data_IF_626684955906
#
_entry.id   IF_626684955906
#
_cell.length_a   1.000
_cell.length_b   1.000
_cell.length_c   1.000
_cell.angle_alpha   90.00
_cell.angle_beta   90.00
_cell.angle_gamma   90.00
#
_symmetry.space_group_name_H-M   'P 1'
#
loop_
_entity.id
_entity.type
_entity.pdbx_description
1 polymer ?
#
# COMPACT_ATOMS: atom_id res chain seq x y z
N UNK A 1 -14.29 13.14 -11.62
CA UNK A 1 -14.43 11.75 -11.71
C UNK A 1 -14.90 11.10 -13.37
N UNK A 2 -14.29 10.09 -13.57
CA UNK A 2 -14.96 10.28 -15.73
C UNK A 2 -14.95 8.41 -15.80
N UNK A 3 -15.93 8.44 -16.29
CA UNK A 3 -16.44 7.23 -16.25
C UNK A 3 -15.49 6.33 -17.65
N UNK A 4 -15.21 4.71 -17.59
CA UNK A 4 -14.11 3.98 -18.41
C UNK A 4 -15.03 3.06 -18.76
N UNK A 5 -15.92 3.12 -19.85
CA UNK A 5 -16.61 1.91 -19.94
C UNK A 5 -16.65 0.65 -20.32
N UNK A 6 -15.56 0.52 -20.69
CA UNK A 6 -14.83 -0.67 -21.43
C UNK A 6 -14.38 -1.27 -20.02
N UNK A 7 -14.31 -0.23 -18.85
CA UNK A 7 -13.85 -1.52 -17.37
C UNK A 7 -15.15 -1.52 -16.67
N UNK A 8 -16.20 -0.96 -16.93
CA UNK A 8 -17.68 -1.39 -16.33
C UNK A 8 -17.92 -3.12 -16.80
N UNK A 9 -18.53 -3.20 -15.51
CA UNK A 9 -19.07 -4.64 -15.77
C UNK A 9 -20.80 -4.72 -15.48
N UNK A 10 -21.46 -6.11 -15.55
CA UNK A 10 -22.80 -5.80 -15.22
C UNK A 10 -23.24 -5.23 -13.90
N UNK A 11 -22.05 -5.63 -12.80
CA UNK A 11 -22.06 -5.62 -11.51
C UNK A 11 -21.38 -4.35 -10.76
N UNK A 12 -20.49 -3.79 -11.67
CA UNK A 12 -20.05 -2.05 -10.87
C UNK A 12 -19.46 -1.41 -12.18
N UNK A 13 -19.79 -0.42 -11.58
CA UNK A 13 -18.85 1.08 -12.81
C UNK A 13 -17.32 0.90 -12.63
N UNK A 14 -16.64 1.34 -13.70
CA UNK A 14 -15.68 1.75 -13.25
C UNK A 14 -15.53 3.37 -13.48
N UNK A 15 -14.39 4.28 -12.88
CA UNK A 15 -13.69 5.62 -12.72
C UNK A 15 -12.30 5.68 -13.04
N UNK A 16 -12.36 6.89 -13.97
CA UNK A 16 -11.21 7.74 -13.58
C UNK A 16 -10.58 8.77 -12.35
N UNK A 17 -10.18 8.81 -11.99
CA UNK A 17 -10.22 10.24 -10.56
C UNK A 17 -9.08 10.82 -10.84
N UNK A 18 -8.96 11.84 -10.76
CA UNK A 18 -7.40 12.72 -11.13
C UNK A 18 -7.65 13.56 -9.54
N UNK A 19 -6.73 13.16 -8.65
CA UNK A 19 -6.69 13.80 -7.27
C UNK A 19 -4.94 14.90 -7.57
N UNK A 20 -5.33 15.60 -6.79
CA UNK A 20 -4.64 16.91 -6.42
C UNK A 20 -3.63 16.43 -5.44
N UNK A 21 -2.64 16.30 -4.75
CA UNK A 21 -1.83 15.87 -3.54
C UNK A 21 -1.58 17.38 -2.74
N UNK A 22 -0.51 17.08 -2.07
CA UNK A 22 0.02 18.66 -1.64
C UNK A 22 1.22 18.52 -2.32
N UNK A 23 1.18 19.75 -2.58
CA UNK A 23 1.61 21.03 -3.96
C UNK A 23 0.63 20.84 -4.72
N UNK A 24 1.21 21.24 -6.05
CA UNK A 24 0.41 21.13 -7.34
C UNK A 24 -0.14 19.84 -7.74
N UNK A 25 0.87 18.41 -7.26
CA UNK A 25 0.89 17.16 -7.85
C UNK A 25 -0.13 16.59 -8.49
N UNK A 26 -1.02 16.23 -9.43
CA UNK A 26 -2.02 15.88 -9.78
C UNK A 26 -1.61 14.15 -10.49
N UNK A 27 -2.25 13.13 -9.28
CA UNK A 27 -2.69 11.88 -9.05
C UNK A 27 -3.94 11.52 -9.97
N UNK A 28 -3.61 10.43 -10.59
CA UNK A 28 -4.37 9.38 -11.12
C UNK A 28 -4.91 8.46 -10.21
N UNK A 29 -5.76 7.92 -10.20
CA UNK A 29 -6.67 6.69 -9.67
C UNK A 29 -7.83 5.76 -10.06
N UNK A 30 -8.15 4.73 -10.33
CA UNK A 30 -9.34 3.69 -10.64
C UNK A 30 -9.88 3.88 -9.14
N UNK A 31 -11.43 3.82 -9.50
CA UNK A 31 -12.30 4.05 -8.52
C UNK A 31 -13.96 3.09 -9.07
N UNK A 32 -13.63 1.69 -8.66
CA UNK A 32 -14.82 0.92 -8.64
C UNK A 32 -16.16 1.03 -7.54
N UNK A 33 -17.25 0.79 -7.96
CA UNK A 33 -17.98 1.24 -7.51
C UNK A 33 -19.45 -0.21 -7.86
N UNK A 34 -19.81 -0.73 -7.07
CA UNK A 34 -20.72 -1.76 -7.11
C UNK A 34 -21.77 -1.28 -7.86
N UNK A 35 -22.70 -2.12 -8.61
CA UNK A 35 -23.98 -1.42 -8.79
C UNK A 35 -25.04 -1.92 -7.41
N UNK A 36 -26.02 -1.33 -7.03
CA UNK A 36 -27.34 -1.47 -6.24
C UNK A 36 -26.92 -0.10 -5.25
N UNK A 37 -27.81 -0.53 -4.02
CA UNK A 37 -27.86 0.11 -3.10
C UNK A 37 -26.92 -0.05 -1.69
N UNK A 38 -25.71 1.27 -1.95
CA UNK A 38 -24.72 0.99 -0.81
C UNK A 38 -25.51 1.95 0.44
N UNK A 39 -24.65 2.10 1.55
CA UNK A 39 -22.60 2.38 1.15
C UNK A 39 -22.32 0.71 1.40
N UNK A 40 -21.07 0.86 0.53
CA UNK A 40 -20.34 -0.42 0.70
C UNK A 40 -18.99 -0.31 1.33
N UNK A 41 -18.74 -1.71 2.07
CA UNK A 41 -17.08 -1.62 2.56
C UNK A 41 -16.00 -1.57 1.32
N UNK A 42 -14.99 -0.96 1.59
CA UNK A 42 -14.07 -0.14 0.67
C UNK A 42 -12.68 -0.97 0.95
N UNK A 43 -11.91 -1.01 -0.31
CA UNK A 43 -10.67 -1.68 -0.22
C UNK A 43 -9.77 -0.36 -1.01
N UNK A 44 -9.19 0.35 -0.11
CA UNK A 44 -8.08 0.92 -1.12
C UNK A 44 -6.72 0.70 -1.06
N UNK A 45 -5.55 0.52 -2.04
CA UNK A 45 -4.73 -0.23 -2.63
C UNK A 45 -4.08 1.08 -2.56
N UNK A 46 -3.07 1.37 -1.69
CA UNK A 46 -1.95 2.43 -1.40
C UNK A 46 -0.93 2.26 -2.65
N UNK A 47 -0.57 3.28 -3.17
CA UNK A 47 0.84 3.04 -3.82
C UNK A 47 1.96 2.32 -3.56
N UNK A 48 1.80 1.35 -4.51
CA UNK A 48 3.08 0.28 -4.42
C UNK A 48 4.20 0.73 -4.88
N UNK A 49 5.35 -0.18 -4.60
CA UNK A 49 6.28 0.33 -5.03
C UNK A 49 6.75 -0.36 -6.83
N UNK A 50 5.96 0.39 -7.60
CA UNK A 50 5.78 -0.29 -9.11
C UNK A 50 5.80 0.80 -10.39
N UNK A 51 6.11 0.94 -11.41
CA UNK A 51 5.85 1.70 -12.48
C UNK A 51 4.09 1.90 -13.10
N UNK A 52 3.44 0.62 -12.63
CA UNK A 52 2.10 0.95 -13.32
C UNK A 52 0.89 0.78 -12.20
N UNK A 53 0.32 1.24 -12.32
CA UNK A 53 -1.58 1.20 -11.58
C UNK A 53 -2.23 0.32 -12.45
N UNK A 54 -2.75 -0.55 -11.70
CA UNK A 54 -4.12 -1.54 -12.32
C UNK A 54 -5.18 -1.50 -11.83
N UNK A 55 -6.32 -1.66 -11.92
CA UNK A 55 -8.09 -1.15 -12.12
C UNK A 55 -8.32 -2.03 -10.46
N UNK A 56 -7.64 -3.25 -10.22
CA UNK A 56 -6.98 -4.16 -9.24
C UNK A 56 -6.03 -4.48 -9.23
N UNK A 57 -5.48 -5.18 -8.18
CA UNK A 57 -3.66 -5.81 -8.34
C UNK A 57 -4.10 -7.15 -8.61
N UNK A 58 -2.85 -7.67 -9.61
CA UNK A 58 -2.65 -8.64 -10.15
C UNK A 58 -3.02 -9.80 -8.95
N UNK A 59 -3.81 -10.91 -9.59
CA UNK A 59 -4.48 -12.05 -8.78
C UNK A 59 -5.56 -11.92 -8.03
N UNK A 60 -5.86 -10.89 -7.81
CA UNK A 60 -7.26 -10.03 -7.32
C UNK A 60 -8.77 -10.76 -8.07
N UNK A 61 -9.91 -11.15 -7.65
CA UNK A 61 -10.22 -11.59 -8.32
C UNK A 61 -11.84 -10.25 -9.22
N UNK A 62 -11.52 -10.47 -10.08
CA UNK A 62 -12.39 -8.73 -10.27
C UNK A 62 -14.17 -9.11 -10.02
N UNK A 63 -14.23 -9.67 -9.57
CA UNK A 63 -15.69 -10.38 -8.86
C UNK A 63 -15.86 -9.73 -7.35
N UNK A 64 -14.65 -8.97 -7.03
CA UNK A 64 -14.29 -8.48 -5.51
C UNK A 64 -15.19 -7.10 -5.67
N UNK A 65 -15.63 -6.23 -6.76
CA UNK A 65 -15.82 -5.11 -6.88
C UNK A 65 -17.42 -5.46 -6.91
N UNK A 66 -18.40 -6.45 -7.49
CA UNK A 66 -19.76 -6.40 -6.86
C UNK A 66 -19.82 -6.18 -5.54
N UNK A 67 -19.18 -6.40 -4.74
CA UNK A 67 -18.80 -6.35 -3.04
C UNK A 67 -18.24 -5.39 -2.27
N UNK A 68 -17.53 -4.62 -2.90
CA UNK A 68 -16.66 -3.51 -2.76
C UNK A 68 -16.63 -2.52 -3.47
N UNK A 69 -16.44 -1.44 -2.80
CA UNK A 69 -15.77 0.13 -3.44
C UNK A 69 -14.55 -0.38 -3.67
N UNK A 70 -13.91 -0.52 -4.46
CA UNK A 70 -12.42 -0.35 -5.06
C UNK A 70 -11.67 0.90 -5.42
N UNK A 71 -10.70 1.17 -4.89
CA UNK A 71 -9.60 2.52 -4.75
C UNK A 71 -8.00 1.86 -5.58
N UNK A 72 -8.31 2.05 -6.18
CA UNK A 72 -6.21 2.02 -6.70
C UNK A 72 -5.66 3.15 -6.71
N UNK A 73 -4.70 3.85 -6.48
CA UNK A 73 -4.37 5.31 -6.41
C UNK A 73 -2.65 5.17 -7.07
N UNK A 74 -2.29 5.75 -7.96
CA UNK A 74 -0.97 6.05 -8.12
C UNK A 74 -0.20 6.90 -7.37
N UNK A 75 0.94 6.50 -6.64
CA UNK A 75 1.59 7.18 -5.99
C UNK A 75 2.24 8.47 -7.64
N UNK A 76 2.48 9.91 -6.80
CA UNK A 76 3.91 10.25 -8.05
C UNK A 76 4.84 9.70 -8.41
N UNK A 77 4.86 9.55 -10.09
CA UNK A 77 5.83 9.17 -10.52
C UNK A 77 5.49 8.25 -11.44
N UNK A 78 4.27 7.46 -10.68
CA UNK A 78 3.74 6.52 -11.50
C UNK A 78 3.29 7.19 -12.79
N UNK A 79 3.12 5.85 -13.74
CA UNK A 79 1.90 6.10 -15.31
C UNK A 79 0.34 6.70 -14.66
N UNK A 80 0.54 7.92 -15.65
CA UNK A 80 -0.82 8.78 -15.37
C UNK A 80 -0.48 9.28 -14.23
N UNK A 81 0.11 9.59 -13.26
CA UNK A 81 0.95 10.42 -12.42
C UNK A 81 1.91 10.98 -12.43
N UNK A 82 2.88 10.42 -13.50
CA UNK A 82 4.34 10.72 -14.08
C UNK A 82 4.68 12.25 -14.55
N UNK A 83 3.83 13.31 -14.20
CA UNK A 83 4.16 14.80 -14.49
C UNK A 83 3.57 15.75 -13.52
N UNK A 84 4.80 16.40 -13.16
CA UNK A 84 6.17 16.72 -13.75
C UNK A 84 7.12 15.49 -13.67
N UNK A 85 6.81 14.87 -12.71
CA UNK A 85 7.82 14.20 -12.21
C UNK A 85 7.69 12.60 -12.43
N UNK A 86 8.82 11.52 -13.52
CA UNK A 86 8.88 10.48 -13.80
C UNK A 86 9.47 9.37 -12.98
N UNK A 87 8.70 8.42 -12.40
CA UNK A 87 9.74 7.54 -11.57
C UNK A 87 10.54 6.76 -12.02
N UNK A 88 11.85 6.35 -11.65
CA UNK A 88 12.58 5.57 -12.12
C UNK A 88 12.49 4.05 -11.54
N UNK A 89 12.36 3.24 -11.67
CA UNK A 89 11.82 1.36 -11.38
C UNK A 89 13.28 0.77 -11.75
N UNK A 90 14.36 0.34 -11.51
CA UNK A 90 14.89 1.02 -10.00
C UNK A 90 15.22 2.06 -10.20
N UNK A 91 15.45 2.61 -8.92
CA UNK A 91 15.66 4.29 -8.83
C UNK A 91 14.88 4.88 -8.05
N UNK A 92 13.69 4.95 -7.66
CA UNK A 92 13.13 5.85 -6.69
C UNK A 92 13.53 5.72 -5.64
N UNK A 93 14.06 4.96 -4.94
CA UNK A 93 13.95 4.58 -3.06
C UNK A 93 15.38 5.87 -2.84
N UNK A 94 16.00 5.94 -3.78
CA UNK A 94 17.04 6.76 -3.98
C UNK A 94 16.96 7.90 -4.24
N UNK A 95 15.89 8.61 -4.85
CA UNK A 95 15.86 10.02 -4.92
C UNK A 95 15.70 10.66 -4.12
N UNK A 96 16.89 11.75 -4.00
CA UNK A 96 16.46 12.76 -3.01
C UNK A 96 16.62 12.47 -1.40
N UNK A 97 17.40 11.13 -1.37
CA UNK A 97 17.50 10.78 0.36
C UNK A 97 18.24 11.46 0.88
N UNK A 98 19.11 12.27 0.13
CA UNK A 98 19.75 13.18 0.71
C UNK A 98 19.25 14.02 2.07
N UNK A 99 18.15 14.48 1.94
CA UNK A 99 17.26 15.34 2.58
C UNK A 99 15.83 15.00 3.21
N UNK A 100 15.98 14.53 4.24
CA UNK A 100 13.94 14.00 4.59
C UNK A 100 13.11 15.12 3.47
N UNK A 101 13.46 16.35 3.55
CA UNK A 101 12.59 17.49 2.71
C UNK A 101 12.73 17.13 1.52
N UNK A 102 13.44 16.97 0.62
CA UNK A 102 13.76 16.61 -0.45
C UNK A 102 13.15 15.19 -1.02
N UNK A 103 13.15 14.45 -0.22
CA UNK A 103 13.41 12.90 -0.36
C UNK A 103 11.41 12.36 -1.00
N UNK A 104 11.82 11.67 -2.28
CA UNK A 104 10.26 11.39 -2.83
C UNK A 104 8.95 11.51 -1.84
N UNK A 105 9.42 9.99 -1.13
CA UNK A 105 8.64 9.24 -0.18
C UNK A 105 7.74 10.15 1.05
N UNK A 106 8.70 11.36 0.97
CA UNK A 106 8.08 12.33 1.72
C UNK A 106 6.45 12.76 0.92
N UNK A 107 6.85 12.88 -0.54
CA UNK A 107 5.59 12.95 -1.17
C UNK A 107 4.64 12.18 -1.57
N UNK A 108 5.30 10.51 -1.80
CA UNK A 108 4.24 9.76 -1.78
C UNK A 108 3.74 9.15 -0.50
N UNK A 109 4.11 9.19 0.72
CA UNK A 109 3.40 9.08 1.85
C UNK A 109 2.19 9.92 1.86
N UNK A 110 2.56 11.35 1.52
CA UNK A 110 0.75 12.70 1.60
C UNK A 110 0.10 12.09 0.07
N UNK A 111 0.66 11.37 -1.18
CA UNK A 111 -0.59 10.63 -2.08
C UNK A 111 -1.04 9.45 -1.64
N UNK A 112 -0.77 9.10 -0.68
CA UNK A 112 -1.22 7.86 0.11
C UNK A 112 -2.23 8.35 0.64
N UNK A 113 -1.89 9.41 1.83
CA UNK A 113 -2.75 9.81 2.67
C UNK A 113 -4.20 10.57 1.66
N UNK A 114 -3.74 11.30 0.86
CA UNK A 114 -4.57 11.84 0.09
C UNK A 114 -5.63 11.00 -0.92
N UNK A 115 -5.28 10.06 -1.06
CA UNK A 115 -5.76 8.51 -1.77
C UNK A 115 -7.08 8.11 -0.20
N UNK A 116 -6.45 7.67 0.73
CA UNK A 116 -7.53 7.12 1.96
C UNK A 116 -8.22 8.23 2.22
N UNK A 117 -8.22 9.62 1.93
CA UNK A 117 -9.13 10.90 2.32
C UNK A 117 -10.13 10.94 1.41
N UNK A 118 -10.14 10.48 0.10
CA UNK A 118 -10.78 10.97 -0.82
C UNK A 118 -11.67 9.35 -0.71
N UNK A 119 -11.21 7.67 -0.32
CA UNK A 119 -12.12 6.86 -0.41
C UNK A 119 -12.85 7.49 0.97
N UNK A 120 -12.77 7.64 1.97
CA UNK A 120 -13.57 8.11 3.11
C UNK A 120 -14.53 8.85 2.92
N UNK A 121 -14.08 10.14 2.33
CA UNK A 121 -15.08 11.12 1.42
C UNK A 121 -16.22 10.85 0.49
N UNK A 122 -16.10 9.29 -0.01
CA UNK A 122 -17.25 8.69 -0.93
C UNK A 122 -18.38 8.71 0.09
N UNK A 123 -19.91 8.94 -0.38
CA UNK A 123 -21.43 8.24 -0.36
C UNK A 123 -21.20 7.16 -0.25
N UNK A 124 -20.37 6.71 -1.27
CA UNK A 124 -21.04 4.95 -1.62
C UNK A 124 -20.11 4.27 -0.42
N UNK A 125 -19.55 4.83 0.47
CA UNK A 125 -18.61 4.15 1.32
C UNK A 125 -18.78 4.04 2.66
N UNK A 126 -19.24 3.05 3.19
CA UNK A 126 -19.21 2.81 4.49
C UNK A 126 -18.17 2.64 5.26
N UNK A 127 -17.75 4.13 5.87
CA UNK A 127 -17.02 4.59 6.83
C UNK A 127 -16.66 3.47 8.15
N UNK A 128 -17.02 2.77 8.35
CA UNK A 128 -17.14 1.94 9.52
C UNK A 128 -15.99 0.73 8.79
N UNK A 129 -15.84 0.47 7.59
CA UNK A 129 -15.43 -0.66 6.79
C UNK A 129 -14.40 -0.52 5.59
N UNK A 130 -13.47 0.35 6.04
CA UNK A 130 -12.24 0.40 5.05
C UNK A 130 -11.01 -0.02 5.22
N UNK A 131 -10.72 -0.96 4.61
CA UNK A 131 -9.45 -1.54 4.44
C UNK A 131 -8.19 -1.05 3.59
N UNK A 132 -7.02 -0.40 4.17
CA UNK A 132 -6.15 0.33 3.36
C UNK A 132 -4.85 -0.95 3.11
N UNK A 133 -4.07 -1.45 1.86
CA UNK A 133 -3.52 -2.39 1.37
C UNK A 133 -2.67 -1.84 1.10
N UNK A 134 -0.95 -2.25 1.21
CA UNK A 134 0.30 -2.13 0.82
C UNK A 134 1.45 -2.48 1.56
N UNK A 135 2.72 -1.68 1.23
CA UNK A 135 3.68 -2.05 2.10
C UNK A 135 4.10 -0.80 3.80
N UNK A 136 5.16 -0.49 3.94
CA UNK A 136 5.04 0.56 4.88
C UNK A 136 4.39 2.12 4.50
N UNK A 137 4.25 2.08 3.14
CA UNK A 137 3.23 3.62 2.70
C UNK A 137 1.85 3.16 3.19
N UNK A 138 1.37 2.53 3.15
CA UNK A 138 -0.04 1.61 3.39
C UNK A 138 0.22 2.18 5.24
N UNK A 139 1.00 1.57 5.91
CA UNK A 139 0.90 1.77 7.31
C UNK A 139 0.80 3.17 8.23
N UNK A 140 1.86 3.78 7.13
CA UNK A 140 1.98 5.31 7.58
C UNK A 140 0.93 6.28 7.03
N UNK A 141 0.60 5.43 5.65
CA UNK A 141 -0.49 6.54 5.51
C UNK A 141 -2.03 6.15 6.18
N UNK A 142 -2.19 4.71 6.83
CA UNK A 142 -3.44 4.41 8.00
C UNK A 142 -3.18 5.44 9.41
N UNK A 143 -2.12 5.07 9.69
CA UNK A 143 -1.15 5.63 10.59
C UNK A 143 -1.42 6.85 11.05
N UNK A 144 -1.41 7.89 9.93
CA UNK A 144 -1.60 9.25 10.25
C UNK A 144 -2.97 9.99 9.52
N UNK A 145 -3.08 9.67 8.18
CA UNK A 145 -4.38 9.73 7.79
C UNK A 145 -5.46 9.29 8.65
N UNK A 146 -6.87 9.81 8.10
CA UNK A 146 -8.22 9.16 8.86
C UNK A 146 -9.20 8.25 7.98
N UNK A 147 -9.48 7.45 8.17
CA UNK A 147 -10.47 7.04 7.53
C UNK A 147 -10.33 5.17 7.24
N UNK A 148 -9.00 4.69 7.70
CA UNK A 148 -8.94 3.79 7.41
C UNK A 148 -9.19 2.75 8.74
N UNK A 149 -10.73 1.50 9.23
CA UNK A 149 -10.27 1.08 10.25
C UNK A 149 -9.87 -0.18 9.88
N UNK A 150 -9.39 -0.97 8.74
CA UNK A 150 -8.52 -2.36 9.06
C UNK A 150 -7.12 -1.89 8.20
N UNK A 151 -6.03 -2.27 8.56
CA UNK A 151 -4.56 -2.27 7.35
C UNK A 151 -4.15 -3.90 7.25
N UNK A 152 -4.25 -3.87 5.79
CA UNK A 152 -3.23 -5.16 5.15
C UNK A 152 -1.26 -4.27 5.08
N UNK A 153 -0.82 -5.22 5.52
CA UNK A 153 0.75 -4.19 5.55
C UNK A 153 1.91 -5.52 5.18
N UNK A 154 2.25 -5.69 4.00
CA UNK A 154 3.48 -6.14 3.77
C UNK A 154 4.77 -5.09 3.97
N UNK A 155 5.49 -4.86 4.67
CA UNK A 155 6.62 -4.33 5.15
C UNK A 155 7.82 -4.72 4.06
N UNK A 156 8.17 -4.06 3.05
CA UNK A 156 9.72 -4.17 2.50
C UNK A 156 10.74 -3.32 2.31
N UNK A 157 10.35 -1.73 2.62
CA UNK A 157 11.25 -1.07 2.33
C UNK A 157 12.05 0.20 3.66
N UNK A 158 11.14 0.48 4.91
CA UNK A 158 11.80 1.68 5.30
C UNK A 158 11.89 0.95 7.24
N UNK A 159 11.76 -0.19 7.13
CA UNK A 159 12.52 -1.04 8.80
C UNK A 159 14.03 -1.54 8.49
N UNK A 160 14.23 -0.80 9.39
CA UNK A 160 16.07 -0.08 9.48
C UNK A 160 16.55 -0.98 7.78
N UNK A 161 16.21 0.18 6.80
CA UNK A 161 16.62 -0.07 5.89
C UNK A 161 17.94 -0.44 5.30
N UNK A 162 18.44 0.47 5.80
CA UNK A 162 20.46 0.03 5.36
C UNK A 162 20.88 -0.98 6.07
N UNK A 163 20.84 -1.45 7.45
CA UNK A 163 21.22 -2.91 7.52
C UNK A 163 20.26 -3.97 6.59
N UNK A 164 19.17 -3.57 6.70
CA UNK A 164 18.48 -5.56 6.04
C UNK A 164 19.08 -4.80 4.26
N UNK A 165 19.48 -3.92 3.84
CA UNK A 165 20.23 -3.85 2.36
C UNK A 165 21.39 -4.16 2.33
N UNK A 166 22.32 -4.43 3.74
CA UNK A 166 23.27 -4.47 3.68
C UNK A 166 23.46 -6.20 3.59
N UNK A 167 22.55 -6.91 3.69
CA UNK A 167 22.17 -8.17 4.17
C UNK A 167 21.46 -9.23 2.70
N UNK A 168 21.27 -8.33 1.99
CA UNK A 168 20.28 -8.95 0.78
C UNK A 168 21.03 -7.89 -0.82
N UNK A 169 20.88 -8.78 -2.03
CA UNK A 169 21.07 -7.97 -3.34
C UNK A 169 20.16 -7.84 -4.02
N UNK A 170 18.15 -8.62 -2.95
CA UNK A 170 17.17 -7.79 -3.83
C UNK A 170 16.71 -6.65 -4.00
N UNK A 171 16.11 -6.67 -4.65
CA UNK A 171 15.27 -5.35 -4.97
C UNK A 171 13.87 -4.85 -4.30
N UNK A 172 13.46 -4.06 -3.78
CA UNK A 172 14.37 -2.81 -3.95
C UNK A 172 15.75 -2.39 -3.08
N UNK A 173 15.78 -3.20 -1.80
CA UNK A 173 16.73 -2.98 -1.40
C UNK A 173 18.15 -2.86 -1.48
N UNK A 174 18.67 -3.30 -2.79
CA UNK A 174 19.89 -3.47 -3.14
C UNK A 174 19.82 -2.09 -3.96
N UNK A 175 19.40 -0.56 -4.30
CA UNK A 175 19.14 0.33 -4.77
C UNK A 175 20.08 1.33 -3.68
N UNK A 176 19.98 0.55 -2.44
CA UNK A 176 20.73 1.47 -1.29
C UNK A 176 22.04 1.02 -1.31
N UNK A 177 22.26 -0.24 -1.44
CA UNK A 177 23.68 -0.99 -2.13
C UNK A 177 24.00 -0.08 -3.25
N UNK A 178 23.49 0.26 -3.88
CA UNK A 178 23.63 1.09 -5.45
C UNK A 178 24.40 2.20 -5.35
N UNK A 179 23.32 2.39 -4.75
CA UNK A 179 23.74 4.51 -4.05
C UNK A 179 24.65 4.52 -3.20
N UNK A 180 25.00 3.10 -2.72
CA UNK A 180 26.22 3.87 -1.20
C UNK A 180 27.82 3.13 -2.08
N UNK A 181 27.57 2.03 -2.84
CA UNK A 181 28.75 2.39 -3.67
C UNK A 181 29.12 3.63 -4.41
N UNK A 182 27.86 4.06 -4.96
CA UNK A 182 28.46 5.80 -6.15
C UNK A 182 28.88 6.45 -5.22
N UNK A 183 28.10 6.48 -4.07
CA UNK A 183 27.74 7.80 -2.92
C UNK A 183 28.19 7.62 -1.26
N UNK A 184 29.22 7.02 -0.90
CA UNK A 184 29.99 6.42 0.35
C UNK A 184 29.99 7.69 1.23
N UNK A 185 29.81 8.54 0.91
CA UNK A 185 30.17 9.26 1.93
C UNK A 185 28.60 10.15 2.67
N UNK A 186 27.76 9.70 1.71
CA UNK A 186 25.89 10.22 2.15
C UNK A 186 25.34 9.04 2.88
N UNK A 187 26.27 7.88 3.73
CA UNK A 187 25.57 6.91 4.02
C UNK A 187 24.61 7.54 5.65
N UNK A 188 25.34 8.64 6.16
CA UNK A 188 24.89 9.10 7.82
C UNK A 188 23.17 10.18 7.08
N UNK A 189 23.47 10.70 5.76
CA UNK A 189 22.03 11.79 5.27
C UNK A 189 21.32 10.58 4.87
N UNK A 190 21.28 9.53 4.01
CA UNK A 190 20.29 8.42 4.06
C UNK A 190 19.41 7.38 4.91
N UNK A 191 20.70 7.26 6.03
CA UNK A 191 20.52 6.56 7.04
C UNK A 191 19.68 7.25 7.86
N UNK A 192 19.56 8.71 7.76
CA UNK A 192 18.75 9.80 8.67
C UNK A 192 17.64 9.87 7.78
N UNK A 193 17.90 10.11 6.62
CA UNK A 193 15.91 10.32 5.94
C UNK A 193 14.98 9.17 6.20
N UNK A 194 15.61 8.16 5.53
CA UNK A 194 15.10 6.61 5.84
C UNK A 194 14.74 6.48 7.27
N UNK A 195 15.25 6.89 7.69
CA UNK A 195 15.09 6.99 9.28
C UNK A 195 13.44 7.25 10.18
N UNK A 196 13.10 8.40 8.88
CA UNK A 196 11.73 9.23 9.37
C UNK A 196 10.72 8.61 8.60
N UNK A 197 10.97 6.90 7.90
CA UNK A 197 10.17 6.59 7.48
C UNK A 197 9.48 5.43 8.22
N UNK A 198 10.67 4.58 8.76
CA UNK A 198 10.53 3.59 9.84
C UNK A 198 9.14 3.04 10.13
N UNK A 199 8.39 2.25 10.02
CA UNK A 199 7.15 1.72 10.38
C UNK A 199 6.86 1.44 11.85
N UNK A 200 7.81 1.47 12.61
CA UNK A 200 8.06 0.99 14.07
C UNK A 200 7.52 2.61 14.54
N UNK A 201 7.66 3.52 14.19
CA UNK A 201 7.02 5.40 14.56
C UNK A 201 5.47 5.38 14.07
N UNK A 202 5.19 4.53 13.19
CA UNK A 202 3.73 4.48 12.67
C UNK A 202 2.80 3.80 13.81
N UNK A 203 3.60 2.51 13.90
CA UNK A 203 2.58 1.18 14.24
C UNK A 203 1.73 1.52 15.41
N UNK A 204 2.26 2.46 16.58
CA UNK A 204 1.99 2.70 17.73
C UNK A 204 0.00 3.41 17.66
N UNK A 205 0.26 4.14 16.49
CA UNK A 205 -0.59 5.12 15.94
C UNK A 205 -1.87 4.98 15.22
N UNK A 206 -1.53 3.28 14.53
CA UNK A 206 -2.71 2.77 13.68
C UNK A 206 -3.70 1.84 15.28
N UNK A 207 -5.25 1.78 15.36
CA UNK A 207 -5.81 1.70 16.51
C UNK A 207 -6.78 0.18 15.70
N UNK A 208 -6.73 0.24 14.94
CA UNK A 208 -7.32 -0.44 13.49
C UNK A 208 -7.03 -1.74 13.26
N UNK A 209 -7.82 -3.33 13.06
CA UNK A 209 -7.38 -4.61 13.11
C UNK A 209 -6.31 -4.73 12.19
N UNK A 210 -5.44 -5.12 11.98
CA UNK A 210 -3.94 -5.00 11.10
C UNK A 210 -3.67 -6.95 10.66
N UNK A 211 -3.74 -6.85 9.61
CA UNK A 211 -2.74 -8.00 8.79
C UNK A 211 -1.53 -7.89 8.66
N UNK A 212 -0.53 -8.41 9.32
CA UNK A 212 1.02 -8.00 8.90
C UNK A 212 1.01 -8.86 7.89
N UNK A 213 1.44 -8.98 6.41
CA UNK A 213 1.77 -10.49 5.51
C UNK A 213 3.62 -10.32 5.89
N UNK A 214 3.89 -10.99 6.77
CA UNK A 214 5.47 -11.08 6.57
C UNK A 214 6.06 -11.88 5.26
N UNK A 215 7.54 -12.21 5.51
CA UNK A 215 8.58 -12.80 4.79
C UNK A 215 8.24 -14.24 5.36
N UNK A 216 8.43 -15.30 4.50
CA UNK A 216 8.66 -16.33 4.81
C UNK A 216 9.43 -16.80 6.55
N UNK A 217 8.68 -17.90 7.29
CA UNK A 217 10.11 -17.90 8.29
C UNK A 217 11.41 -17.74 8.17
N UNK A 218 12.50 -17.11 8.94
CA UNK A 218 13.82 -17.06 8.48
C UNK A 218 14.00 -16.16 7.19
N UNK A 219 13.23 -15.49 6.76
CA UNK A 219 13.26 -14.30 5.59
C UNK A 219 13.75 -12.98 6.93
N UNK A 220 14.45 -11.75 6.11
CA UNK A 220 15.11 -10.92 6.93
C UNK A 220 13.57 -9.99 7.87
N UNK A 221 12.17 -10.29 7.05
CA UNK A 221 11.03 -9.80 7.32
C UNK A 221 10.20 -10.43 7.80
N UNK A 222 10.76 -11.46 8.50
CA UNK A 222 9.31 -12.46 9.05
C UNK A 222 9.11 -12.06 10.35
N UNK A 223 8.19 -12.99 10.78
CA UNK A 223 7.50 -12.42 11.95
C UNK A 223 8.45 -11.68 13.37
N UNK A 224 9.57 -12.80 13.52
CA UNK A 224 10.54 -12.73 14.22
C UNK A 224 11.26 -10.90 13.86
N UNK A 225 11.63 -10.69 12.87
CA UNK A 225 12.92 -9.20 11.90
C UNK A 225 11.50 -8.45 12.15
N UNK A 226 10.45 -8.05 12.45
CA UNK A 226 8.82 -7.81 12.47
C UNK A 226 8.94 -7.41 13.78
N UNK A 227 8.94 -8.25 14.95
CA UNK A 227 8.87 -8.34 15.84
C UNK A 227 8.35 -6.33 16.47
N UNK A 228 9.64 -5.53 16.38
CA UNK A 228 9.17 -4.49 16.63
C UNK A 228 7.89 -3.57 16.41
N UNK A 229 8.01 -3.92 15.04
CA UNK A 229 6.78 -3.08 14.59
C UNK A 229 5.30 -3.82 14.52
N UNK A 230 5.24 -5.48 14.52
CA UNK A 230 4.29 -6.24 15.47
C UNK A 230 4.00 -5.88 16.03
N UNK A 231 4.82 -6.04 17.44
CA UNK A 231 4.35 -5.56 18.69
C UNK A 231 4.13 -4.28 19.17
N UNK A 232 4.31 -3.10 18.20
CA UNK A 232 3.96 -1.88 18.34
C UNK A 232 2.98 -1.51 17.94
N UNK A 233 1.56 -1.99 17.43
CA UNK A 233 0.67 -2.12 16.58
C UNK A 233 -0.57 -1.58 17.53
N UNK A 234 -1.17 -0.48 17.71
CA UNK A 234 -1.99 -0.38 18.69
C UNK A 234 -3.61 -0.88 18.46
N UNK A 235 -3.79 -1.94 17.56
CA UNK A 235 -5.06 -2.50 17.22
C UNK A 235 -5.03 -4.12 17.40
N UNK A 236 -5.61 -4.76 17.14
CA UNK A 236 -6.03 -6.14 17.12
C UNK A 236 -4.99 -6.53 16.14
N UNK A 237 -3.98 -7.49 16.24
CA UNK A 237 -3.30 -8.01 14.67
C UNK A 237 -3.12 -9.60 14.89
N UNK A 238 -3.00 -9.82 12.95
CA UNK A 238 -2.52 -11.42 12.97
C UNK A 238 -1.73 -11.06 12.28
N UNK A 239 -0.81 -11.79 12.14
CA UNK A 239 0.27 -12.26 11.65
C UNK A 239 -0.02 -13.61 10.70
N UNK A 240 0.70 -13.13 9.28
CA UNK A 240 1.04 -14.43 8.25
C UNK A 240 2.02 -14.36 7.90
N UNK A 241 3.12 -15.00 7.98
CA UNK A 241 4.09 -15.37 7.05
C UNK A 241 3.82 -16.17 6.00
N UNK A 242 4.51 -15.29 4.87
CA UNK A 242 4.37 -15.83 3.57
C UNK A 242 4.53 -17.05 3.29
N UNK A 243 4.06 -18.01 2.29
CA UNK A 243 4.27 -19.15 1.99
C UNK A 243 5.35 -19.01 0.63
N UNK A 244 5.64 -18.06 0.05
CA UNK A 244 5.32 -17.57 -1.03
C UNK A 244 5.09 -18.21 -2.02
N UNK A 245 3.31 -18.09 -1.88
CA UNK A 245 2.76 -18.53 -3.05
C UNK A 245 1.77 -17.38 -2.82
N UNK A 246 1.88 -16.85 -4.38
CA UNK A 246 0.44 -16.19 -4.57
C UNK A 246 -0.89 -16.48 -4.82
N UNK A 247 -0.97 -17.55 -3.83
CA UNK A 247 -2.26 -18.62 -4.20
C UNK A 247 -2.55 -18.48 -2.97
N UNK A 248 -1.24 -19.26 -1.70
CA UNK A 248 -1.69 -19.31 -0.44
C UNK A 248 -1.80 -17.99 0.44
N UNK A 249 -1.43 -17.32 -0.15
CA UNK A 249 -1.21 -15.93 0.74
C UNK A 249 -2.15 -14.69 0.42
N UNK A 250 -2.44 -15.12 -1.17
CA UNK A 250 -4.15 -14.34 -1.17
C UNK A 250 -4.84 -14.66 -0.41
N UNK A 251 -5.22 -16.11 -0.70
CA UNK A 251 -6.24 -16.86 -0.19
C UNK A 251 -6.59 -16.40 1.65
N UNK A 252 -5.23 -16.19 2.19
CA UNK A 252 -5.53 -16.17 3.41
C UNK A 252 -5.85 -14.51 3.32
N UNK A 253 -5.40 -13.34 2.66
CA UNK A 253 -5.32 -12.27 2.29
C UNK A 253 -7.18 -11.19 2.71
N UNK A 254 -7.71 -12.50 1.26
CA UNK A 254 -9.14 -12.38 0.77
C UNK A 254 -10.19 -12.63 2.46
N UNK A 255 -9.16 -13.95 2.78
CA UNK A 255 -10.50 -14.78 4.12
C UNK A 255 -10.62 -13.49 5.38
N UNK A 256 -9.38 -13.26 5.47
CA UNK A 256 -9.03 -11.51 6.57
C UNK A 256 -10.04 -10.96 5.78
N UNK A 257 -9.85 -9.97 4.99
CA UNK A 257 -10.58 -8.85 4.56
C UNK A 257 -12.10 -9.44 4.99
N UNK A 258 -12.86 -10.31 4.56
CA UNK A 258 -13.98 -10.59 4.49
C UNK A 258 -14.56 -11.24 5.64
N UNK A 259 -13.78 -11.59 6.94
CA UNK A 259 -14.40 -11.91 7.80
C UNK A 259 -14.19 -10.43 8.50
N UNK A 260 -13.21 -9.54 8.54
CA UNK A 260 -13.29 -8.35 8.93
C UNK A 260 -14.52 -7.60 8.40
N UNK A 261 -15.34 -7.43 7.59
CA UNK A 261 -16.53 -6.94 7.21
C UNK A 261 -17.72 -7.94 7.01
N UNK A 262 -17.88 -9.04 7.96
CA UNK A 262 -18.50 -9.96 8.12
C UNK A 262 -19.36 -10.41 7.64
N UNK A 263 -18.58 -10.60 6.56
CA UNK A 263 -19.09 -11.66 5.05
C UNK A 263 -18.71 -13.50 5.22
N UNK A 264 -19.13 -14.11 5.05
CA UNK A 264 -18.99 -16.01 5.51
C UNK A 264 -17.78 -16.20 4.29
N UNK A 265 -18.18 -15.66 2.95
CA UNK A 265 -17.18 -16.01 2.34
C UNK A 265 -16.30 -15.27 0.96
N UNK A 266 -15.21 -15.72 1.20
CA UNK A 266 -14.31 -14.99 0.33
C UNK A 266 -14.33 -14.95 -1.13
N UNK A 267 -14.09 -13.56 -2.13
CA UNK A 267 -13.98 -13.71 -3.50
C UNK A 267 -12.94 -13.98 -3.89
N UNK A 268 -12.72 -15.63 -4.25
CA UNK A 268 -11.27 -15.47 -4.77
C UNK A 268 -11.36 -16.06 -6.39
N UNK A 269 -9.95 -16.13 -6.96
CA UNK A 269 -10.23 -16.82 -8.36
C UNK A 269 -11.06 -17.58 -8.54
N UNK A 270 -11.29 -17.73 -9.75
CA UNK A 270 -11.84 -19.28 -9.90
C UNK A 270 -11.13 -20.72 -10.03
N UNK A 271 -9.40 -20.48 -10.44
CA UNK A 271 -8.69 -21.42 -10.32
C UNK A 271 -7.97 -21.33 -8.54
N UNK A 272 -9.03 -20.32 -7.88
CA UNK A 272 -8.34 -21.06 -6.44
C UNK A 272 -9.65 -21.70 -5.50
N UNK A 273 -10.59 -21.99 -6.33
CA UNK A 273 -11.81 -22.42 -5.83
C UNK A 273 -12.00 -24.22 -5.60
#
# INVERSE_FOLDING_TARGET
VELIPIRCTDFADMYGVRLTSIGPYRLYAYLSIPKGDGPFPAIYWSPKYASVLETIPQGTANFVRSRYVTFSCAGRGQRNADQPFAAMFPGLLTTGIESPETYIFRGIVADAIRGLEYVASRPEVDTSKVVTIGNDVALIAGALGKGATQLVVTPALFFDTLRLASQTSGYPLEEMNDYLRHSPLNRGDAQRTVGYFNPRWFAPKFDGSTLVMAQHTGGLLDAAGLAPVIEGLGGSTTVHESQDSSYLDGLILERWITAQFGFDEAIVPEHWQ
#
